data_IF_031070939964
#
_entry.id   IF_031070939964
#
_cell.length_a   1.000
_cell.length_b   1.000
_cell.length_c   1.000
_cell.angle_alpha   90.00
_cell.angle_beta   90.00
_cell.angle_gamma   90.00
#
_symmetry.space_group_name_H-M   'P 1'
#
loop_
_entity.id
_entity.type
_entity.pdbx_description
1 polymer ?
#
# COMPACT_ATOMS: atom_id res chain seq x y z
N UNK A 1 -22.43 15.20 18.97
CA UNK A 1 -22.98 14.30 17.69
C UNK A 1 -21.41 13.98 17.95
N UNK A 2 -20.77 12.44 17.23
CA UNK A 2 -19.81 11.70 17.05
C UNK A 2 -19.33 12.53 15.69
N UNK A 3 -18.10 12.96 15.78
CA UNK A 3 -17.12 13.84 14.25
C UNK A 3 -17.40 12.36 13.15
N UNK A 4 -17.70 13.34 11.95
CA UNK A 4 -17.21 12.14 10.95
C UNK A 4 -16.20 11.67 10.90
N UNK A 5 -16.49 9.81 10.67
CA UNK A 5 -15.22 9.63 10.25
C UNK A 5 -13.98 9.41 9.37
N UNK A 6 -14.62 10.50 8.32
CA UNK A 6 -13.67 11.12 7.28
C UNK A 6 -13.27 12.28 7.68
N UNK A 7 -13.56 13.18 8.68
CA UNK A 7 -13.34 14.45 9.31
C UNK A 7 -12.73 14.20 10.57
N UNK A 8 -12.42 12.95 11.13
CA UNK A 8 -11.56 12.48 11.98
C UNK A 8 -9.77 12.38 11.38
N UNK A 9 -10.32 11.80 10.34
CA UNK A 9 -9.00 11.49 9.46
C UNK A 9 -8.31 12.28 8.44
N UNK A 10 -9.09 13.39 8.41
CA UNK A 10 -8.68 15.04 7.81
C UNK A 10 -8.05 15.52 9.10
N UNK A 11 -8.65 15.60 10.45
CA UNK A 11 -7.80 15.98 11.55
C UNK A 11 -6.51 15.43 11.59
N UNK A 12 -6.57 14.41 11.63
CA UNK A 12 -5.69 13.10 11.93
C UNK A 12 -4.09 13.74 11.06
N UNK A 13 -4.63 13.31 9.70
CA UNK A 13 -3.92 13.93 8.57
C UNK A 13 -3.18 15.50 8.86
N UNK A 14 -3.99 16.59 9.34
CA UNK A 14 -3.60 18.01 9.43
C UNK A 14 -2.48 17.75 10.41
N UNK A 15 -2.97 17.51 11.38
CA UNK A 15 -1.86 16.87 12.79
C UNK A 15 -0.68 16.54 12.16
N UNK A 16 -0.79 14.92 11.02
CA UNK A 16 0.41 14.49 11.00
C UNK A 16 1.07 15.53 10.13
N UNK A 17 0.80 16.31 9.30
CA UNK A 17 1.35 17.07 8.02
C UNK A 17 2.21 18.62 9.05
N UNK A 18 1.61 19.03 10.11
CA UNK A 18 1.56 19.90 11.10
C UNK A 18 3.32 19.39 11.67
N UNK A 19 3.37 18.07 12.01
CA UNK A 19 4.50 18.04 13.05
C UNK A 19 5.24 17.41 12.21
N UNK A 20 5.32 16.99 10.67
CA UNK A 20 6.38 16.22 9.68
C UNK A 20 7.17 15.37 10.17
N UNK A 21 8.47 15.87 11.03
CA UNK A 21 9.54 15.13 11.42
C UNK A 21 9.32 14.74 12.73
N UNK A 22 8.86 15.64 13.44
CA UNK A 22 8.83 15.69 14.85
C UNK A 22 7.42 14.97 14.98
N UNK A 23 7.91 13.77 15.83
CA UNK A 23 7.05 12.97 17.13
C UNK A 23 5.69 13.87 17.63
N UNK A 24 3.97 13.12 17.39
CA UNK A 24 3.24 13.60 18.30
C UNK A 24 3.12 12.83 19.99
N UNK A 25 3.90 12.06 19.84
CA UNK A 25 3.85 11.63 21.25
C UNK A 25 5.81 11.52 21.90
N UNK A 26 5.41 11.38 22.96
CA UNK A 26 6.34 11.33 24.09
C UNK A 26 7.01 10.30 24.64
N UNK A 27 6.54 8.98 24.41
CA UNK A 27 6.95 7.89 24.83
C UNK A 27 7.24 7.41 23.92
N UNK A 28 8.77 7.27 24.02
CA UNK A 28 9.41 6.24 23.10
C UNK A 28 9.44 4.94 22.61
N UNK A 29 8.88 4.10 23.92
CA UNK A 29 9.05 2.76 23.52
C UNK A 29 7.70 2.84 22.28
N UNK A 30 6.37 3.50 22.51
CA UNK A 30 5.25 3.58 22.30
C UNK A 30 5.61 3.88 20.31
N UNK A 31 6.44 5.05 20.41
CA UNK A 31 7.33 5.84 18.78
C UNK A 31 7.57 4.39 18.29
N UNK A 32 8.38 3.22 19.14
CA UNK A 32 9.33 2.45 18.30
C UNK A 32 8.07 1.98 17.77
N UNK A 33 7.24 1.66 18.50
CA UNK A 33 5.69 0.67 17.91
C UNK A 33 5.27 0.57 17.08
N UNK A 34 4.97 1.86 17.14
CA UNK A 34 4.53 2.78 15.99
C UNK A 34 5.23 2.17 14.74
N UNK A 35 6.73 2.93 14.46
CA UNK A 35 7.27 2.94 13.62
C UNK A 35 7.46 1.62 13.24
N UNK A 36 7.74 0.67 13.87
CA UNK A 36 7.89 -0.80 13.38
C UNK A 36 7.12 -1.44 12.81
N UNK A 37 5.88 -0.90 13.25
CA UNK A 37 4.05 -1.35 12.84
C UNK A 37 4.38 -0.81 11.47
N UNK A 38 4.33 0.69 11.02
CA UNK A 38 4.24 1.85 9.71
C UNK A 38 5.37 1.28 8.84
N UNK A 39 6.40 0.78 9.16
CA UNK A 39 8.09 0.76 8.33
C UNK A 39 8.33 -0.63 8.13
N UNK A 40 7.06 -1.67 8.33
CA UNK A 40 7.58 -2.77 8.06
C UNK A 40 7.31 -3.16 6.08
N UNK A 41 8.11 -3.34 5.12
CA UNK A 41 7.87 -3.33 3.85
C UNK A 41 7.37 -4.60 3.34
N UNK A 42 7.79 -5.59 4.44
CA UNK A 42 7.24 -7.43 4.29
C UNK A 42 5.71 -7.42 4.16
N UNK A 43 5.23 -6.48 4.99
CA UNK A 43 4.06 -6.67 5.50
C UNK A 43 3.43 -5.19 6.27
N UNK A 44 2.79 -4.53 4.98
CA UNK A 44 1.78 -3.20 5.87
C UNK A 44 0.42 -3.38 5.76
N UNK A 45 -0.02 -4.53 6.43
CA UNK A 45 -1.56 -4.87 7.13
C UNK A 45 -1.57 -4.64 8.35
N UNK A 46 -0.67 -4.41 8.90
CA UNK A 46 -0.57 -4.19 10.37
C UNK A 46 -0.95 -2.77 10.45
N UNK A 47 -0.16 -1.49 9.95
CA UNK A 47 -0.11 -0.44 9.77
C UNK A 47 -1.67 0.13 9.24
N UNK A 48 -2.12 -0.44 8.27
CA UNK A 48 -3.83 -0.23 7.90
C UNK A 48 -4.36 -0.84 8.64
N UNK A 49 -4.67 -2.13 9.58
CA UNK A 49 -5.58 -2.26 10.77
C UNK A 49 -5.21 -1.34 11.96
N UNK A 50 -3.94 -1.57 12.27
CA UNK A 50 -4.17 -0.10 13.06
C UNK A 50 -4.83 1.12 12.95
N UNK A 51 -4.73 1.58 12.16
CA UNK A 51 -5.76 3.01 11.26
C UNK A 51 -7.16 2.58 11.26
N UNK A 52 -7.19 1.32 10.84
CA UNK A 52 -8.67 1.41 10.94
C UNK A 52 -9.28 0.98 12.50
N UNK A 53 -8.55 0.83 13.24
CA UNK A 53 -8.88 0.32 14.71
C UNK A 53 -9.24 1.54 15.82
N UNK A 54 -7.67 2.81 15.34
CA UNK A 54 -8.00 3.77 16.00
C UNK A 54 -8.95 4.32 15.54
N UNK A 55 -9.37 5.15 14.11
CA UNK A 55 -10.55 5.60 13.97
C UNK A 55 -11.45 4.91 14.53
N UNK A 56 -12.13 3.57 14.52
CA UNK A 56 -13.00 3.30 15.06
C UNK A 56 -12.92 3.74 16.48
N UNK A 57 -11.91 3.67 17.66
CA UNK A 57 -11.84 4.05 18.80
C UNK A 57 -11.83 5.33 18.90
N UNK A 58 -11.56 6.29 18.19
CA UNK A 58 -11.50 7.71 18.10
C UNK A 58 -13.17 8.50 17.64
N UNK A 59 -13.96 7.47 16.66
CA UNK A 59 -15.23 7.97 16.80
C UNK A 59 -16.29 7.16 17.55
N UNK A 60 -15.86 6.07 18.30
CA UNK A 60 -16.80 5.81 19.19
C UNK A 60 -15.80 5.19 20.75
N UNK A 61 -15.78 6.11 21.49
CA UNK A 61 -15.09 5.82 22.69
C UNK A 61 -15.25 5.00 23.58
N UNK A 62 -16.60 4.42 23.06
CA UNK A 62 -17.32 3.38 23.94
C UNK A 62 -16.78 2.35 23.53
N UNK A 63 -16.44 1.63 22.69
CA UNK A 63 -16.02 0.43 22.26
C UNK A 63 -14.56 -0.15 23.00
N UNK A 64 -13.97 -1.57 23.07
CA UNK A 64 -12.48 -1.79 23.22
C UNK A 64 -12.43 -2.02 21.77
N UNK A 65 -11.12 -0.99 21.77
CA UNK A 65 -10.46 -1.01 20.23
C UNK A 65 -9.51 -2.52 19.87
N UNK A 66 -9.32 -3.56 20.92
CA UNK A 66 -8.72 -4.99 20.82
C UNK A 66 -10.41 -5.50 20.86
N UNK A 67 -11.29 -5.23 19.87
CA UNK A 67 -12.13 -6.36 19.68
C UNK A 67 -13.18 -5.69 18.27
N UNK A 68 -12.08 -5.92 16.78
CA UNK A 68 -12.71 -5.11 16.11
C UNK A 68 -13.64 -6.33 14.73
N UNK A 69 -13.89 -7.31 15.75
CA UNK A 69 -14.77 -8.42 14.90
C UNK A 69 -16.38 -8.11 15.92
N UNK A 70 -17.52 -7.89 15.31
CA UNK A 70 -18.72 -8.16 15.76
C UNK A 70 -18.76 -9.63 15.72
N UNK A 71 -18.55 -10.32 15.34
CA UNK A 71 -19.01 -11.95 15.76
C UNK A 71 -17.95 -12.69 17.43
N UNK A 72 -17.46 -11.41 17.66
CA UNK A 72 -17.07 -11.68 19.91
C UNK A 72 -18.55 -11.49 20.39
N UNK A 73 -19.75 -10.77 19.83
CA UNK A 73 -20.65 -10.68 20.50
C UNK A 73 -20.23 -9.92 21.88
N UNK A 74 -19.78 -9.10 22.34
CA UNK A 74 -20.05 -7.83 23.03
C UNK A 74 -20.25 -6.72 22.90
N UNK A 75 -21.10 -5.71 23.69
CA UNK A 75 -21.71 -4.41 23.05
C UNK A 75 -20.31 -3.46 22.58
N UNK A 76 -18.93 -3.84 23.13
CA UNK A 76 -18.31 -2.91 22.89
C UNK A 76 -17.68 -3.49 21.65
N UNK A 77 -17.98 -4.22 20.91
CA UNK A 77 -17.67 -5.03 19.87
C UNK A 77 -17.28 -4.29 18.60
N UNK A 78 -16.96 -3.86 17.79
CA UNK A 78 -17.50 -3.02 16.51
C UNK A 78 -16.41 -4.22 14.94
N UNK A 79 -17.25 -3.29 13.82
CA UNK A 79 -16.19 -4.19 12.64
C UNK A 79 -15.24 -3.13 12.59
N UNK A 80 -13.94 -3.26 12.51
CA UNK A 80 -12.90 -2.93 12.07
C UNK A 80 -12.93 -3.30 10.83
N UNK A 81 -13.50 -4.11 10.27
CA UNK A 81 -13.21 -3.95 8.66
C UNK A 81 -14.26 -3.89 7.67
N UNK A 82 -15.48 -2.90 8.34
CA UNK A 82 -16.25 -1.89 8.13
C UNK A 82 -15.50 -0.66 7.63
N UNK A 83 -14.90 0.12 8.98
CA UNK A 83 -13.86 1.11 8.64
C UNK A 83 -12.79 0.91 7.83
N UNK A 84 -12.14 0.04 7.82
CA UNK A 84 -11.26 -0.11 6.84
C UNK A 84 -11.80 -0.05 5.59
N UNK A 85 -12.69 -0.57 5.04
CA UNK A 85 -13.14 -0.96 3.59
C UNK A 85 -13.84 0.50 2.94
N UNK A 86 -14.80 1.60 4.56
CA UNK A 86 -15.30 2.30 3.98
C UNK A 86 -14.60 3.91 4.03
N UNK A 87 -13.62 3.88 4.41
CA UNK A 87 -13.21 4.89 4.82
C UNK A 87 -11.53 4.74 5.07
N UNK A 88 -10.48 4.25 5.68
CA UNK A 88 -9.11 3.87 5.39
C UNK A 88 -8.32 3.95 4.22
N UNK A 89 -9.36 3.05 3.30
CA UNK A 89 -8.98 2.06 1.57
C UNK A 89 -9.02 3.74 1.26
N UNK A 90 -9.95 4.33 0.94
CA UNK A 90 -9.94 5.71 0.36
C UNK A 90 -9.09 6.81 0.84
N UNK A 91 -8.83 6.82 1.87
CA UNK A 91 -8.05 7.91 2.54
C UNK A 91 -6.83 7.48 2.04
N UNK A 92 -5.82 6.10 2.41
CA UNK A 92 -4.89 5.84 1.85
C UNK A 92 -4.44 5.21 0.35
N UNK A 93 -5.18 5.38 -0.17
CA UNK A 93 -5.27 5.64 -2.01
C UNK A 93 -5.18 7.02 -2.29
N UNK A 94 -6.24 7.98 -1.77
CA UNK A 94 -6.11 9.41 -2.46
C UNK A 94 -4.46 9.83 -1.98
N UNK A 95 -3.80 9.41 -0.45
CA UNK A 95 -2.89 10.02 0.10
C UNK A 95 -1.74 9.50 -0.58
N UNK A 96 -1.65 8.13 -1.28
CA UNK A 96 -0.48 7.39 -1.53
C UNK A 96 0.02 6.75 -0.40
N UNK A 97 -0.42 6.59 0.76
CA UNK A 97 0.18 6.04 1.77
C UNK A 97 0.77 4.48 1.37
N UNK A 98 1.80 4.02 1.98
CA UNK A 98 2.46 3.19 1.98
C UNK A 98 1.60 1.79 3.03
N UNK A 99 0.20 1.53 2.46
CA UNK A 99 -0.01 0.28 2.40
C UNK A 99 -0.47 -0.76 1.68
N UNK A 100 -1.19 -1.95 2.26
CA UNK A 100 -1.34 -2.47 1.24
C UNK A 100 -2.56 -1.89 0.66
N UNK A 101 -3.00 -2.72 -0.91
CA UNK A 101 -4.05 -2.45 -1.93
C UNK A 101 -5.85 -3.38 -0.90
N UNK A 102 -5.03 -3.98 -0.41
CA UNK A 102 -6.53 -4.47 -0.19
C UNK A 102 -6.63 -4.85 1.65
N UNK A 103 -7.81 -4.57 2.13
CA UNK A 103 -8.17 -4.77 3.27
C UNK A 103 -7.37 -6.06 4.15
N UNK A 104 -6.86 -4.96 5.53
CA UNK A 104 -6.10 -5.37 6.33
C UNK A 104 -6.50 -6.84 6.75
N UNK A 105 -8.08 -6.85 6.96
CA UNK A 105 -9.06 -7.86 7.72
C UNK A 105 -8.88 -9.01 6.88
N UNK A 106 -8.57 -8.93 5.16
CA UNK A 106 -8.31 -9.79 4.32
C UNK A 106 -6.69 -10.95 4.67
N UNK A 107 -5.85 -10.49 5.53
CA UNK A 107 -4.32 -10.84 6.07
C UNK A 107 -4.98 -11.89 7.07
N UNK A 108 -4.08 -13.60 6.75
CA UNK A 108 -4.24 -14.79 7.45
C UNK A 108 -4.31 -14.60 8.82
N UNK A 109 -3.11 -13.37 9.54
CA UNK A 109 -3.54 -13.41 10.53
C UNK A 109 -4.73 -12.74 11.56
N UNK A 110 -5.08 -11.86 10.51
CA UNK A 110 -6.31 -11.00 11.36
C UNK A 110 -7.27 -11.66 10.80
N UNK A 111 -8.08 -12.52 9.59
CA UNK A 111 -9.17 -12.64 9.09
C UNK A 111 -9.66 -13.74 10.37
N UNK A 112 -11.33 -13.84 10.49
CA UNK A 112 -11.85 -14.33 11.36
C UNK A 112 -11.35 -14.35 12.57
N UNK A 113 -10.49 -13.76 13.15
CA UNK A 113 -10.46 -13.47 14.73
C UNK A 113 -11.12 -12.85 15.51
N UNK A 114 -12.26 -14.03 16.08
CA UNK A 114 -13.36 -13.41 16.40
C UNK A 114 -12.93 -13.89 18.06
N UNK A 115 -11.96 -12.90 18.63
CA UNK A 115 -11.17 -13.27 20.05
C UNK A 115 -10.63 -11.74 20.37
N UNK A 116 -10.82 -11.27 21.59
CA UNK A 116 -10.10 -9.86 21.92
C UNK A 116 -8.48 -10.21 21.90
N UNK A 117 -7.94 -9.16 20.95
CA UNK A 117 -6.61 -8.89 20.48
C UNK A 117 -6.08 -8.62 21.49
N UNK A 118 -5.44 -9.14 22.59
CA UNK A 118 -4.61 -9.05 23.81
C UNK A 118 -3.48 -9.32 23.36
N UNK A 119 -1.91 -8.54 24.00
CA UNK A 119 -0.90 -8.64 23.87
C UNK A 119 -0.28 -10.52 23.82
N UNK A 120 -0.76 -10.95 24.53
CA UNK A 120 -0.53 -12.47 24.39
C UNK A 120 -1.35 -13.70 23.52
N UNK A 121 -1.84 -13.28 22.57
CA UNK A 121 -2.27 -13.82 21.54
C UNK A 121 -1.16 -13.99 20.25
N UNK A 122 -1.28 -15.19 20.37
CA UNK A 122 -0.26 -15.51 19.24
C UNK A 122 -0.68 -15.61 17.65
N UNK A 123 -0.32 -14.47 17.43
CA UNK A 123 -0.50 -13.84 15.61
C UNK A 123 0.12 -14.53 14.75
N UNK A 124 -0.24 -15.38 13.95
CA UNK A 124 0.72 -16.42 13.09
C UNK A 124 0.62 -15.71 11.81
N UNK A 125 2.35 -14.98 11.42
CA UNK A 125 2.64 -14.03 10.93
C UNK A 125 4.18 -13.50 10.15
N UNK A 126 4.25 -13.11 9.16
CA UNK A 126 6.31 -12.69 9.49
C UNK A 126 5.98 -10.92 8.93
N UNK A 127 7.15 -10.02 9.58
CA UNK A 127 7.70 -10.86 10.56
C UNK A 127 6.71 -10.93 11.97
N UNK A 128 7.10 -11.64 12.97
CA UNK A 128 5.80 -11.61 13.88
C UNK A 128 6.22 -10.39 14.61
N UNK A 129 7.58 -9.92 15.03
CA UNK A 129 7.15 -8.93 15.53
C UNK A 129 6.64 -7.68 15.31
N UNK A 130 5.93 -7.47 14.29
CA UNK A 130 5.34 -6.86 13.57
C UNK A 130 3.72 -6.53 14.00
N UNK A 131 3.32 -7.92 14.07
CA UNK A 131 2.14 -8.55 15.01
C UNK A 131 2.28 -8.31 16.24
N UNK A 132 3.05 -8.45 17.60
CA UNK A 132 3.29 -8.38 18.69
C UNK A 132 3.27 -6.90 18.98
N UNK A 133 3.79 -5.86 18.17
CA UNK A 133 3.68 -4.40 18.41
C UNK A 133 2.54 -3.87 18.26
N UNK A 134 1.36 -4.47 17.23
CA UNK A 134 0.13 -3.67 16.96
C UNK A 134 -0.74 -4.43 17.99
N UNK A 135 -0.46 -5.72 18.40
CA UNK A 135 -1.30 -6.15 19.47
C UNK A 135 -0.72 -4.92 20.63
N UNK A 136 0.65 -4.65 21.37
CA UNK A 136 0.85 -4.03 22.29
C UNK A 136 0.46 -2.65 22.08
N UNK A 137 0.31 -2.24 21.01
CA UNK A 137 -0.32 -0.42 20.87
C UNK A 137 -1.60 -0.70 21.07
N UNK A 138 -2.91 -2.07 20.67
CA UNK A 138 -4.27 -1.65 20.94
C UNK A 138 -4.62 -1.76 22.38
N UNK A 139 -3.34 -2.93 23.05
CA UNK A 139 -3.65 -2.40 24.84
C UNK A 139 -2.87 -1.46 25.26
N UNK A 140 -1.96 -0.39 25.04
CA UNK A 140 -1.53 0.60 25.41
C UNK A 140 -2.91 1.63 25.18
N UNK A 141 -3.73 1.60 23.81
CA UNK A 141 -4.57 2.08 23.76
C UNK A 141 -5.66 2.27 24.91
N UNK A 142 -6.16 0.97 24.97
CA UNK A 142 -7.19 0.29 26.16
C UNK A 142 -6.76 0.39 27.46
N UNK A 143 -5.68 0.61 27.85
CA UNK A 143 -4.96 1.01 29.20
C UNK A 143 -5.21 2.48 29.49
N UNK A 144 -5.53 3.35 28.29
CA UNK A 144 -5.01 4.51 28.57
C UNK A 144 -3.86 5.30 28.01
N UNK A 145 -2.72 4.56 27.69
CA UNK A 145 -1.41 4.85 27.75
C UNK A 145 -1.23 5.90 26.60
N UNK A 146 -2.35 5.29 25.50
CA UNK A 146 -1.98 6.16 24.39
C UNK A 146 -3.30 6.22 23.72
N UNK A 147 -4.09 7.81 23.59
CA UNK A 147 -4.76 8.05 22.82
C UNK A 147 -5.40 7.38 21.51
N UNK A 148 -6.47 7.06 21.16
CA UNK A 148 -6.78 6.29 19.50
C UNK A 148 -6.21 7.19 18.87
N UNK A 149 -7.09 9.03 18.75
CA UNK A 149 -6.48 9.73 17.98
C UNK A 149 -4.93 9.87 17.62
N UNK A 150 -4.02 9.52 19.04
CA UNK A 150 -2.39 10.25 18.82
C UNK A 150 -2.15 9.21 18.40
N UNK A 151 -2.71 7.21 18.20
CA UNK A 151 -2.44 6.19 18.11
C UNK A 151 -2.24 7.01 15.96
N UNK A 152 -3.39 7.20 15.44
CA UNK A 152 -4.20 7.49 14.53
C UNK A 152 -3.31 8.40 13.55
N UNK A 153 -2.92 9.52 14.37
CA UNK A 153 -2.31 10.71 13.71
C UNK A 153 -0.62 10.30 13.62
N UNK A 154 0.19 9.54 14.72
CA UNK A 154 1.25 9.54 14.64
C UNK A 154 1.31 8.41 13.90
N UNK A 155 0.78 7.48 13.31
CA UNK A 155 0.69 6.14 12.62
C UNK A 155 0.89 6.80 11.24
N UNK A 156 -0.09 7.88 10.78
CA UNK A 156 -0.11 8.49 9.62
C UNK A 156 0.93 9.31 9.30
N UNK A 157 1.70 9.87 10.27
CA UNK A 157 3.08 10.71 10.07
C UNK A 157 4.09 10.20 9.94
N UNK A 158 4.47 8.27 10.03
CA UNK A 158 4.94 7.57 9.88
C UNK A 158 5.10 7.55 8.30
N UNK A 159 3.84 6.89 7.68
CA UNK A 159 3.52 6.86 6.65
C UNK A 159 3.78 7.80 5.54
N UNK A 160 3.29 8.63 5.89
CA UNK A 160 4.10 10.13 5.15
C UNK A 160 5.12 10.56 5.02
N UNK A 161 6.04 10.13 6.40
CA UNK A 161 7.60 10.25 6.20
C UNK A 161 8.36 8.82 5.02
N UNK A 162 7.95 7.86 5.58
CA UNK A 162 7.88 6.98 4.45
C UNK A 162 7.52 7.28 2.63
N UNK A 163 6.45 7.37 2.50
CA UNK A 163 6.01 8.41 1.40
C UNK A 163 7.31 8.89 0.82
N UNK A 164 7.18 10.18 1.84
CA UNK A 164 8.15 10.99 0.74
C UNK A 164 9.58 10.77 0.77
N UNK A 165 10.67 10.42 1.53
CA UNK A 165 11.71 9.82 1.61
C UNK A 165 11.41 8.67 0.22
N UNK A 166 10.53 8.20 0.13
CA UNK A 166 10.59 6.77 -1.02
C UNK A 166 10.29 8.53 -2.33
N UNK A 167 9.45 9.19 -2.24
CA UNK A 167 9.05 10.14 -3.44
C UNK A 167 10.77 10.52 -3.65
N UNK A 168 11.39 11.20 -2.83
CA UNK A 168 12.41 12.34 -3.19
C UNK A 168 13.70 11.07 -2.99
N UNK A 169 13.65 9.75 -2.87
CA UNK A 169 14.68 8.83 -3.84
C UNK A 169 14.76 8.82 -5.27
N UNK A 170 13.39 8.36 -5.61
CA UNK A 170 12.66 8.59 -6.58
C UNK A 170 13.17 9.86 -7.49
N UNK A 171 12.79 10.89 -7.14
CA UNK A 171 13.17 12.22 -7.78
C UNK A 171 14.45 12.23 -7.79
N UNK A 172 15.91 11.98 -7.18
CA UNK A 172 17.02 11.81 -7.34
C UNK A 172 17.65 10.89 -8.10
N UNK A 173 17.37 10.15 -8.33
CA UNK A 173 17.37 8.98 -8.63
C UNK A 173 17.26 9.61 -10.79
N UNK A 174 15.40 10.31 -11.13
CA UNK A 174 15.71 10.39 -12.42
C UNK A 174 16.23 11.55 -12.39
N UNK A 175 16.55 12.40 -11.39
CA UNK A 175 17.88 13.79 -11.84
C UNK A 175 19.35 12.86 -12.11
N UNK A 176 19.59 12.07 -11.27
CA UNK A 176 20.94 11.76 -12.28
C UNK A 176 21.05 11.27 -13.43
N UNK A 177 19.88 10.33 -13.58
CA UNK A 177 19.64 9.61 -14.79
C UNK A 177 19.93 10.82 -15.92
N UNK A 178 18.86 12.13 -15.77
CA UNK A 178 18.65 13.02 -16.97
C UNK A 178 20.33 14.05 -16.97
N UNK A 179 20.76 13.72 -15.63
CA UNK A 179 21.62 15.08 -15.81
C UNK A 179 22.91 14.04 -16.10
N UNK A 180 22.99 12.47 -16.69
CA UNK A 180 24.39 11.62 -17.24
C UNK A 180 23.71 11.49 -18.44
N UNK A 181 22.41 11.93 -19.50
CA UNK A 181 22.20 11.97 -20.85
C UNK A 181 23.14 12.89 -21.54
N UNK A 182 23.87 13.68 -21.21
CA UNK A 182 24.66 13.87 -21.70
C UNK A 182 26.31 12.92 -22.23
N UNK A 183 26.40 12.20 -21.96
CA UNK A 183 27.50 10.97 -22.49
C UNK A 183 27.60 9.78 -22.00
N UNK A 184 26.10 9.11 -22.57
CA UNK A 184 25.73 7.86 -22.83
C UNK A 184 25.68 7.39 -24.20
N UNK A 185 25.35 7.42 -25.41
CA UNK A 185 25.41 6.81 -26.55
C UNK A 185 25.26 5.61 -26.40
N UNK A 186 24.54 4.88 -26.13
CA UNK A 186 24.36 3.33 -25.66
C UNK A 186 24.37 2.45 -27.21
N UNK A 187 24.84 1.76 -27.49
CA UNK A 187 25.29 1.56 -28.87
C UNK A 187 23.68 0.27 -28.90
N UNK A 188 23.00 -0.21 -30.18
CA UNK A 188 21.77 -1.02 -29.80
C UNK A 188 22.08 -1.94 -28.95
N UNK A 189 23.03 -3.23 -29.23
CA UNK A 189 23.80 -4.20 -28.62
C UNK A 189 23.42 -3.91 -26.84
N UNK A 190 24.33 -2.50 -26.68
CA UNK A 190 24.25 -1.76 -25.25
C UNK A 190 22.92 -2.06 -24.83
N UNK A 191 22.32 -1.42 -25.45
CA UNK A 191 21.00 -1.49 -24.84
C UNK A 191 19.73 -2.49 -24.55
N UNK A 192 20.17 -3.89 -25.86
CA UNK A 192 19.33 -4.95 -25.64
C UNK A 192 20.33 -5.76 -24.22
N UNK A 193 21.61 -5.60 -24.56
CA UNK A 193 22.18 -6.52 -22.99
C UNK A 193 21.98 -5.67 -21.63
N UNK A 194 21.36 -4.54 -21.29
CA UNK A 194 20.86 -3.65 -20.83
C UNK A 194 19.07 -4.26 -20.06
N UNK A 195 18.57 -4.63 -21.23
CA UNK A 195 17.15 -4.81 -21.57
C UNK A 195 17.09 -6.03 -20.75
N UNK A 196 18.32 -7.23 -21.19
CA UNK A 196 18.52 -8.54 -20.69
C UNK A 196 18.65 -8.80 -19.45
N UNK A 197 19.60 -7.79 -18.95
CA UNK A 197 19.54 -7.85 -17.17
C UNK A 197 18.67 -7.21 -16.68
N UNK A 198 18.21 -6.43 -17.04
CA UNK A 198 16.65 -6.03 -16.55
C UNK A 198 15.83 -7.04 -16.22
N UNK A 199 15.49 -8.06 -17.53
CA UNK A 199 14.84 -9.13 -17.22
C UNK A 199 15.24 -10.33 -16.22
N UNK A 200 16.21 -10.21 -16.19
CA UNK A 200 16.81 -11.57 -15.31
C UNK A 200 16.60 -11.44 -13.93
N UNK A 201 16.60 -9.91 -13.43
CA UNK A 201 16.00 -9.30 -11.76
C UNK A 201 14.91 -10.10 -11.51
N UNK A 202 14.93 -10.28 -9.73
CA UNK A 202 13.94 -11.04 -9.47
C UNK A 202 12.60 -9.98 -9.18
N UNK A 203 11.13 -10.47 -9.18
CA UNK A 203 10.43 -9.49 -9.61
C UNK A 203 10.08 -8.26 -10.51
N UNK A 204 10.77 -9.17 -11.72
CA UNK A 204 11.14 -8.38 -12.97
C UNK A 204 9.49 -8.92 -14.05
N UNK A 205 8.60 -9.13 -13.37
CA UNK A 205 7.18 -9.94 -14.57
C UNK A 205 6.56 -8.68 -15.30
N UNK A 206 6.45 -7.65 -14.81
CA UNK A 206 6.08 -6.29 -15.60
C UNK A 206 7.24 -5.91 -16.59
N UNK A 207 8.45 -6.00 -16.57
CA UNK A 207 9.67 -5.24 -17.55
C UNK A 207 9.59 -5.64 -18.78
N UNK A 208 9.22 -7.03 -18.96
CA UNK A 208 8.35 -7.53 -20.00
C UNK A 208 8.02 -6.76 -20.55
N UNK A 209 6.82 -6.79 -20.29
CA UNK A 209 5.30 -6.43 -20.67
C UNK A 209 5.86 -4.94 -21.02
N UNK A 210 6.03 -4.09 -20.07
CA UNK A 210 6.43 -2.53 -20.16
C UNK A 210 7.47 -2.14 -21.71
N UNK A 211 8.24 -3.08 -21.72
CA UNK A 211 9.02 -3.23 -22.65
C UNK A 211 8.49 -3.40 -23.94
N UNK A 212 7.60 -4.53 -23.93
CA UNK A 212 7.34 -4.90 -25.45
C UNK A 212 6.34 -3.27 -26.06
N UNK A 213 5.43 -3.12 -24.60
CA UNK A 213 4.41 -2.06 -24.99
C UNK A 213 5.55 -0.54 -25.70
N UNK A 214 6.58 -0.26 -25.07
CA UNK A 214 7.55 0.80 -25.20
C UNK A 214 7.96 0.94 -27.15
N UNK A 215 7.90 -0.82 -27.09
CA UNK A 215 8.40 -0.85 -28.22
C UNK A 215 7.88 -0.54 -29.62
N UNK A 216 6.33 -1.15 -29.15
CA UNK A 216 5.15 -0.34 -30.15
C UNK A 216 4.91 0.89 -29.95
N UNK A 217 4.65 1.16 -28.77
CA UNK A 217 4.78 3.02 -28.65
C UNK A 217 6.06 3.80 -29.62
N UNK A 218 7.01 3.49 -30.01
CA UNK A 218 8.24 3.61 -30.58
C UNK A 218 7.87 3.30 -31.90
N UNK A 219 7.68 2.25 -32.47
CA UNK A 219 7.81 1.49 -34.12
C UNK A 219 6.21 2.28 -34.42
N UNK A 220 5.20 2.62 -33.82
CA UNK A 220 3.67 2.60 -34.03
C UNK A 220 3.78 3.30 -35.56
N UNK A 221 4.21 4.65 -36.03
CA UNK A 221 4.31 5.02 -37.24
C UNK A 221 4.50 4.27 -38.13
N UNK A 222 5.45 3.28 -37.93
CA UNK A 222 6.16 2.48 -39.19
C UNK A 222 5.54 1.03 -39.01
N UNK A 223 4.87 0.49 -37.71
CA UNK A 223 3.99 -0.68 -37.79
C UNK A 223 2.52 -0.82 -38.63
N UNK A 224 2.10 0.78 -38.16
CA UNK A 224 0.57 0.77 -38.51
C UNK A 224 -0.48 -0.40 -37.31
N UNK A 225 0.70 -0.29 -36.43
CA UNK A 225 -0.23 -1.11 -35.24
C UNK A 225 0.36 -0.13 -33.69
N UNK A 226 -0.83 -0.19 -32.59
CA UNK A 226 -0.43 0.37 -31.42
C UNK A 226 -1.31 -0.53 -30.15
N UNK A 227 -0.25 -0.27 -29.36
CA UNK A 227 -0.46 -0.40 -28.09
C UNK A 227 -1.79 -0.17 -26.89
N UNK A 228 -3.07 -1.15 -27.44
CA UNK A 228 -3.79 -0.42 -25.79
C UNK A 228 -3.51 0.01 -24.64
N UNK A 229 -4.06 0.63 -23.63
CA UNK A 229 -3.77 1.17 -22.49
C UNK A 229 -3.43 -0.15 -21.70
N UNK A 230 -2.32 -0.39 -20.78
CA UNK A 230 -1.81 -1.32 -19.73
C UNK A 230 -3.20 -1.11 -18.63
N UNK A 231 -3.61 -2.15 -18.33
CA UNK A 231 -4.40 -2.76 -17.38
C UNK A 231 -4.07 -2.88 -16.02
N UNK A 232 -4.68 -2.29 -15.20
CA UNK A 232 -4.30 -2.87 -13.51
C UNK A 232 -3.89 -4.34 -13.89
N UNK A 233 -2.37 -4.50 -12.89
CA UNK A 233 -2.30 -5.60 -12.67
C UNK A 233 -3.07 -6.96 -11.64
N UNK A 234 -3.68 -6.48 -11.25
CA UNK A 234 -5.01 -7.23 -10.57
C UNK A 234 -6.13 -7.69 -10.93
N UNK A 235 -6.46 -6.88 -11.87
CA UNK A 235 -7.58 -7.23 -13.12
C UNK A 235 -7.41 -8.93 -12.91
N UNK A 236 -8.15 -9.48 -13.37
CA UNK A 236 -8.75 -10.59 -13.26
C UNK A 236 -9.30 -10.69 -14.85
N UNK A 237 -8.46 -11.54 -15.79
CA UNK A 237 -8.66 -11.18 -17.14
C UNK A 237 -10.24 -11.80 -17.80
N UNK A 238 -10.82 -12.11 -17.07
CA UNK A 238 -12.61 -12.19 -17.12
C UNK A 238 -13.02 -11.46 -16.75
N UNK A 239 -12.61 -10.02 -15.87
CA UNK A 239 -13.42 -8.94 -15.98
C UNK A 239 -12.98 -7.93 -16.62
N UNK A 240 -12.16 -8.15 -17.73
CA UNK A 240 -11.67 -6.85 -18.29
C UNK A 240 -12.46 -7.22 -19.88
N UNK A 241 -12.11 -8.81 -20.08
CA UNK A 241 -12.21 -9.13 -21.53
C UNK A 241 -11.25 -9.10 -22.25
N UNK A 242 -10.00 -8.99 -21.74
CA UNK A 242 -8.53 -8.53 -22.03
C UNK A 242 -8.24 -9.76 -22.52
N UNK A 243 -7.80 -10.15 -23.71
CA UNK A 243 -7.17 -11.07 -24.52
C UNK A 243 -5.70 -11.86 -24.04
N UNK A 244 -4.91 -11.06 -23.21
CA UNK A 244 -3.50 -11.24 -22.79
C UNK A 244 -2.91 -9.90 -22.18
N UNK A 245 -2.13 -10.14 -21.59
CA UNK A 245 -1.23 -9.04 -20.67
C UNK A 245 -0.86 -7.74 -21.99
N UNK A 246 -0.96 -7.86 -23.09
CA UNK A 246 -1.26 -6.75 -24.04
C UNK A 246 -1.40 -6.81 -25.23
N UNK A 247 -2.31 -6.00 -25.63
CA UNK A 247 -3.37 -6.22 -27.06
C UNK A 247 -2.75 -4.73 -27.69
N UNK A 248 -2.55 -5.03 -28.80
CA UNK A 248 -2.21 -4.92 -30.43
C UNK A 248 -3.62 -4.47 -30.90
N UNK A 249 -3.68 -3.33 -31.48
CA UNK A 249 -4.86 -3.18 -32.53
C UNK A 249 -3.91 -2.64 -33.47
N UNK A 250 -4.51 -2.37 -34.95
CA UNK A 250 -4.23 -1.25 -35.89
C UNK A 250 -4.82 0.14 -35.52
N UNK A 251 -3.91 1.27 -36.35
CA UNK A 251 -4.09 2.25 -36.05
C UNK A 251 -5.51 2.72 -36.61
N UNK A 252 -6.25 2.41 -37.50
CA UNK A 252 -7.18 2.79 -37.90
C UNK A 252 -8.68 1.44 -37.62
N UNK A 253 -8.31 0.67 -37.07
CA UNK A 253 -9.14 -0.30 -36.48
C UNK A 253 -9.01 -0.56 -35.00
N UNK A 254 -10.34 -1.12 -34.29
CA UNK A 254 -10.76 -0.96 -32.84
C UNK A 254 -10.49 -2.71 -32.70
N UNK A 255 -10.02 -3.10 -33.15
CA UNK A 255 -9.58 -4.65 -33.69
C UNK A 255 -8.49 -5.34 -33.05
N UNK A 256 -8.47 -6.09 -31.96
CA UNK A 256 -7.09 -6.76 -31.28
C UNK A 256 -6.49 -7.39 -32.37
N UNK A 257 -5.53 -7.03 -32.88
CA UNK A 257 -4.46 -7.66 -33.76
C UNK A 257 -3.55 -8.83 -33.49
N UNK A 258 -3.00 -8.19 -32.70
CA UNK A 258 -1.98 -9.19 -31.55
C UNK A 258 -2.03 -9.03 -30.14
N UNK A 259 -2.27 -10.76 -29.75
CA UNK A 259 -2.34 -10.39 -27.94
C UNK A 259 -0.97 -10.82 -27.33
N UNK A 260 -0.19 -10.41 -26.28
CA UNK A 260 0.36 -11.23 -25.88
C UNK A 260 0.61 -11.46 -24.49
N UNK A 261 0.59 -12.84 -23.77
CA UNK A 261 0.64 -13.52 -22.92
C UNK A 261 2.40 -13.40 -22.31
N UNK A 262 2.66 -12.72 -21.20
CA UNK A 262 4.25 -12.41 -21.27
C UNK A 262 4.21 -13.40 -19.70
N UNK A 263 4.28 -14.79 -19.95
CA UNK A 263 5.24 -15.33 -19.28
C UNK A 263 6.69 -15.20 -18.47
N UNK A 264 6.39 -14.47 -16.74
CA UNK A 264 8.05 -14.70 -17.05
C UNK A 264 8.47 -16.38 -16.25
N UNK A 265 9.55 -17.24 -16.71
CA UNK A 265 9.83 -18.07 -15.69
C UNK A 265 10.47 -17.45 -14.61
N UNK A 266 10.40 -17.07 -13.33
CA UNK A 266 10.75 -16.63 -12.48
C UNK A 266 10.14 -17.43 -10.89
#
# INVERSE_FOLDING_TARGET
MADDPSTILDLAWQRALTSGKTPLISDQTLYEQIELVAHSLQNRACARFILACSLAQTHQPHIDIRKPYTEIGDNDAYSGRTYDERYIQHFVTQNELPCNSTTAFLTPAFRNRNAVLTPDLNLVGRPPAIYAAALYLLDAVHQGHLSAADLLAETIRWLLVIRDAKRERIRSLLTEIKAGQAQTVLSAEGIVSLIEQHFSLRHSSRLPVLAIAAIYQAAQDYLGERVLPLESHNAADRQTGALGDLEIILVDDAQVVTSYEVKTSG
#
